data_IF_463718451129
#
_entry.id   IF_463718451129
#
_cell.length_a   1.000
_cell.length_b   1.000
_cell.length_c   1.000
_cell.angle_alpha   90.00
_cell.angle_beta   90.00
_cell.angle_gamma   90.00
#
_symmetry.space_group_name_H-M   'P 1'
#
loop_
_entity.id
_entity.type
_entity.pdbx_description
1 polymer ?
#
# COMPACT_ATOMS: atom_id res chain seq x y z
N UNK A 1 -3.21 -30.36 -4.00
CA UNK A 1 -3.00 -28.81 -3.16
C UNK A 1 -1.74 -28.81 -4.21
N UNK A 2 -1.88 -27.53 -4.79
CA UNK A 2 -0.10 -27.54 -5.89
C UNK A 2 -0.42 -26.20 -6.66
N UNK A 3 -1.33 -25.24 -6.09
CA UNK A 3 -1.29 -24.19 -7.43
C UNK A 3 -1.46 -22.78 -7.13
N UNK A 4 -0.38 -22.75 -5.86
CA UNK A 4 -0.06 -21.12 -5.65
C UNK A 4 1.15 -20.92 -6.55
N UNK A 5 1.40 -20.08 -7.28
CA UNK A 5 2.46 -19.22 -7.65
C UNK A 5 3.61 -18.10 -7.05
N UNK A 6 3.23 -17.85 -5.96
CA UNK A 6 3.49 -17.63 -4.70
C UNK A 6 3.51 -18.14 -3.19
N UNK A 7 3.91 -18.23 -2.15
CA UNK A 7 3.26 -18.15 -0.88
C UNK A 7 2.61 -17.08 -0.60
N UNK A 8 2.36 -16.78 1.00
CA UNK A 8 1.47 -15.78 1.33
C UNK A 8 2.19 -14.21 1.02
N UNK A 9 1.84 -13.79 0.13
CA UNK A 9 2.54 -12.28 -0.13
C UNK A 9 1.71 -11.15 0.36
N UNK A 10 1.85 -11.00 1.86
CA UNK A 10 1.75 -9.89 2.62
C UNK A 10 1.72 -8.81 2.27
N UNK A 11 1.01 -7.51 2.21
CA UNK A 11 1.98 -6.12 2.12
C UNK A 11 2.52 -6.23 3.78
N UNK A 12 3.39 -5.24 3.17
CA UNK A 12 4.83 -4.71 4.43
C UNK A 12 4.26 -3.66 5.01
N UNK A 13 4.28 -3.20 6.22
CA UNK A 13 4.17 -1.78 7.29
C UNK A 13 4.80 -0.84 5.76
N UNK A 14 4.09 0.19 5.94
CA UNK A 14 4.74 0.85 4.78
C UNK A 14 5.37 2.32 5.16
N UNK A 15 5.12 2.50 6.14
CA UNK A 15 6.03 4.01 7.74
C UNK A 15 7.13 3.29 7.50
N UNK A 16 7.81 1.31 7.53
CA UNK A 16 9.60 1.61 7.46
C UNK A 16 9.96 2.48 5.93
N UNK A 17 9.29 2.62 5.32
CA UNK A 17 9.83 2.95 4.15
C UNK A 17 9.79 4.42 3.70
N UNK A 18 9.36 5.37 4.67
CA UNK A 18 8.95 6.57 3.79
C UNK A 18 9.82 7.43 3.79
N UNK A 19 11.57 7.20 4.82
CA UNK A 19 12.76 7.70 4.50
C UNK A 19 13.36 7.77 3.02
N UNK A 20 12.90 6.43 2.19
CA UNK A 20 13.47 6.32 1.16
C UNK A 20 12.52 6.71 0.18
N UNK A 21 11.60 7.44 0.29
CA UNK A 21 10.55 7.65 -0.73
C UNK A 21 10.07 8.54 -1.34
N UNK A 22 10.65 9.65 -1.04
CA UNK A 22 11.08 10.70 -2.55
C UNK A 22 12.66 10.16 -3.17
N UNK A 23 13.05 9.31 -2.64
CA UNK A 23 14.78 8.70 -3.17
C UNK A 23 13.92 8.01 -4.36
N UNK A 24 13.54 7.12 -4.33
CA UNK A 24 12.83 6.18 -4.94
C UNK A 24 11.43 6.62 -6.06
N UNK A 25 10.85 7.67 -5.85
CA UNK A 25 10.24 8.40 -6.71
C UNK A 25 10.78 9.12 -7.51
N UNK A 26 12.00 9.95 -7.04
CA UNK A 26 12.77 10.97 -8.06
C UNK A 26 13.56 9.95 -9.29
N UNK A 27 14.20 8.91 -8.94
CA UNK A 27 14.92 8.01 -9.30
C UNK A 27 14.28 7.11 -10.55
N UNK A 28 13.26 6.79 -9.91
CA UNK A 28 12.69 5.12 -10.67
C UNK A 28 11.51 5.81 -11.85
N UNK A 29 10.73 6.97 -11.76
CA UNK A 29 9.35 7.40 -12.25
C UNK A 29 8.08 6.73 -11.60
N UNK A 30 8.31 5.67 -10.51
CA UNK A 30 7.29 5.29 -9.98
C UNK A 30 5.85 5.95 -9.80
N UNK A 31 5.19 5.62 -10.17
CA UNK A 31 3.49 6.45 -10.19
C UNK A 31 2.85 5.91 -9.05
N UNK A 32 3.75 4.87 -8.20
CA UNK A 32 2.44 4.84 -6.87
C UNK A 32 3.33 3.26 -6.25
N UNK A 33 2.59 2.76 -5.25
CA UNK A 33 3.48 2.14 -4.39
C UNK A 33 2.10 1.14 -3.80
N UNK A 34 2.46 0.13 -3.14
CA UNK A 34 1.21 -0.55 -2.28
C UNK A 34 2.03 -1.02 -1.13
N UNK A 35 1.16 -0.79 0.10
CA UNK A 35 1.73 -1.67 1.22
C UNK A 35 0.35 -1.74 2.25
N UNK A 36 0.72 -1.60 3.27
CA UNK A 36 -0.49 -1.60 4.37
C UNK A 36 -0.16 -0.33 5.68
N UNK A 37 -1.03 0.02 6.40
CA UNK A 37 -1.37 0.61 7.09
C UNK A 37 -0.57 2.46 6.24
N UNK A 38 -0.60 3.58 7.84
CA UNK A 38 -0.52 4.64 7.34
C UNK A 38 0.85 5.11 6.61
N UNK A 39 0.70 6.15 5.92
CA UNK A 39 2.07 7.22 5.08
C UNK A 39 2.48 8.65 6.22
N UNK A 40 3.34 8.39 6.56
CA UNK A 40 3.82 9.70 7.43
C UNK A 40 3.78 10.88 6.35
N UNK A 41 4.08 11.93 7.49
CA UNK A 41 4.39 13.50 6.75
C UNK A 41 5.48 13.25 5.08
N UNK A 42 6.78 13.08 5.98
CA UNK A 42 7.49 12.90 4.94
C UNK A 42 7.18 12.16 3.81
N UNK A 43 6.37 11.27 3.48
CA UNK A 43 5.93 10.37 2.29
C UNK A 43 5.28 10.72 2.10
N UNK A 44 3.93 11.46 2.68
CA UNK A 44 2.32 12.24 1.87
C UNK A 44 3.06 13.09 0.91
N UNK A 45 4.06 13.82 1.41
CA UNK A 45 5.23 15.51 1.18
C UNK A 45 5.79 14.90 -0.23
N UNK A 46 6.24 13.60 -0.22
CA UNK A 46 6.98 13.26 -1.45
C UNK A 46 5.96 12.62 -2.46
N UNK A 47 4.92 11.82 -2.46
CA UNK A 47 3.91 11.39 -3.23
C UNK A 47 3.24 12.54 -3.62
N UNK A 48 2.82 13.80 -2.82
CA UNK A 48 1.91 15.23 -3.69
C UNK A 48 3.48 15.76 -4.90
N UNK A 49 4.49 15.62 -4.13
CA UNK A 49 5.52 16.52 -5.56
C UNK A 49 5.96 15.65 -6.36
N UNK A 50 5.64 14.37 -5.99
CA UNK A 50 6.01 13.38 -7.11
C UNK A 50 4.66 13.30 -8.54
N UNK A 51 3.61 13.72 -8.09
CA UNK A 51 2.47 13.22 -8.18
C UNK A 51 1.87 11.56 -8.36
N UNK A 52 2.73 10.97 -7.09
CA UNK A 52 2.24 9.80 -7.24
C UNK A 52 1.20 9.46 -6.32
N UNK A 53 0.88 8.09 -5.92
CA UNK A 53 -0.46 7.32 -5.28
C UNK A 53 0.53 6.78 -4.42
N UNK A 54 -0.29 6.43 -3.04
CA UNK A 54 -0.27 4.87 -2.11
C UNK A 54 -1.29 4.24 -1.67
N UNK A 55 -1.79 3.26 -2.54
CA UNK A 55 -2.73 2.03 -2.35
C UNK A 55 -2.08 1.20 -0.85
N UNK A 56 -3.47 1.31 -0.15
CA UNK A 56 -3.15 0.10 1.06
C UNK A 56 -3.71 -0.75 0.43
N UNK A 57 -3.55 -1.99 0.68
CA UNK A 57 -4.07 -3.24 0.49
C UNK A 57 -4.49 -3.51 1.69
N UNK A 58 -5.88 -4.31 2.29
CA UNK A 58 -6.54 -4.28 3.98
C UNK A 58 -5.74 -5.53 3.94
N UNK A 59 -5.37 -4.74 5.74
CA UNK A 59 -4.94 -5.76 6.62
C UNK A 59 -5.59 -7.17 6.88
N UNK A 60 -4.87 -8.41 6.64
CA UNK A 60 -5.70 -9.68 6.90
C UNK A 60 -6.24 -9.95 5.68
N UNK A 61 -6.12 -9.31 4.25
CA UNK A 61 -6.29 -9.71 2.80
C UNK A 61 -5.02 -10.19 2.26
N UNK A 62 -3.65 -10.77 2.89
CA UNK A 62 -2.74 -11.71 2.15
C UNK A 62 -3.03 -12.63 1.19
N UNK A 63 -4.20 -13.69 1.84
CA UNK A 63 -4.64 -14.71 0.79
C UNK A 63 -5.24 -13.89 -0.51
N UNK A 64 -6.43 -12.83 -0.34
CA UNK A 64 -6.54 -12.28 -1.43
C UNK A 64 -5.57 -11.94 -2.33
N UNK A 65 -4.55 -10.88 -1.60
CA UNK A 65 -3.66 -10.64 -2.48
C UNK A 65 -2.76 -11.48 -3.41
N UNK A 66 -2.55 -12.54 -2.76
CA UNK A 66 -2.20 -14.31 -3.12
C UNK A 66 -2.93 -14.65 -3.97
N UNK A 67 -4.25 -14.73 -4.24
CA UNK A 67 -4.88 -14.82 -5.48
C UNK A 67 -4.64 -13.80 -6.31
N UNK A 68 -4.58 -12.58 -6.84
CA UNK A 68 -4.12 -11.92 -7.27
C UNK A 68 -3.06 -12.06 -7.91
N UNK A 69 -2.12 -12.68 -7.50
CA UNK A 69 -0.51 -12.81 -8.67
C UNK A 69 -0.77 -14.43 -9.20
N UNK A 70 -0.55 -13.79 -10.71
CA UNK A 70 -0.66 -14.72 -11.38
C UNK A 70 0.61 -15.51 -12.20
N UNK A 71 1.86 -14.67 -12.13
CA UNK A 71 2.97 -15.00 -12.09
C UNK A 71 4.56 -14.16 -10.96
N UNK A 72 5.35 -14.81 -10.63
CA UNK A 72 6.23 -14.36 -9.89
C UNK A 72 7.66 -14.49 -10.22
N UNK A 73 8.75 -13.63 -10.52
CA UNK A 73 10.17 -14.02 -10.84
C UNK A 73 11.12 -13.03 -10.13
N UNK A 74 12.04 -13.88 -9.75
CA UNK A 74 13.11 -12.87 -9.18
C UNK A 74 13.83 -12.39 -9.91
N UNK A 75 14.02 -10.76 -9.78
CA UNK A 75 14.72 -10.00 -10.47
C UNK A 75 15.70 -9.14 -10.08
N UNK A 76 16.48 -9.55 -8.83
CA UNK A 76 17.22 -8.96 -8.28
C UNK A 76 17.51 -9.53 -7.01
N UNK A 77 18.99 -9.52 -6.33
CA UNK A 77 19.17 -10.60 -5.23
C UNK A 77 18.32 -11.62 -4.70
N UNK A 78 18.47 -12.67 -5.09
CA UNK A 78 17.79 -13.76 -4.85
C UNK A 78 18.30 -14.91 -3.67
N UNK A 79 19.74 -14.36 -3.41
CA UNK A 79 19.72 -14.76 -1.99
C UNK A 79 19.42 -14.03 -0.83
N UNK A 80 18.34 -13.14 -0.82
CA UNK A 80 17.54 -12.23 0.45
C UNK A 80 16.61 -12.92 -0.01
N UNK A 81 16.41 -14.12 -0.40
CA UNK A 81 15.11 -14.98 -0.06
C UNK A 81 13.34 -14.21 -0.10
N UNK A 82 12.73 -14.40 1.01
CA UNK A 82 11.72 -13.05 0.71
C UNK A 82 11.84 -11.51 0.22
N UNK A 83 12.63 -11.08 0.92
CA UNK A 83 12.87 -9.76 0.56
C UNK A 83 13.99 -9.15 -0.65
N UNK A 84 13.86 -10.40 -1.42
CA UNK A 84 14.77 -10.48 -3.38
C UNK A 84 13.41 -9.32 -3.56
N UNK A 85 13.51 -8.83 -4.50
CA UNK A 85 13.32 -7.83 -5.49
C UNK A 85 12.93 -8.78 -6.61
N UNK A 86 10.86 -8.84 -7.28
CA UNK A 86 10.45 -9.81 -7.92
C UNK A 86 9.45 -8.87 -8.26
N UNK A 87 9.43 -9.30 -9.73
CA UNK A 87 8.53 -8.94 -10.57
C UNK A 87 6.75 -10.00 -10.74
N UNK A 88 6.34 -9.48 -10.06
CA UNK A 88 4.81 -9.88 -10.51
C UNK A 88 3.33 -9.76 -11.57
N UNK A 89 3.04 -10.66 -11.66
CA UNK A 89 1.98 -10.06 -12.93
C UNK A 89 0.52 -10.47 -11.86
N UNK A 90 0.27 -9.40 -11.58
CA UNK A 90 -1.51 -9.06 -10.98
C UNK A 90 -2.38 -9.23 -11.75
N UNK A 91 -3.44 -9.35 -11.45
CA UNK A 91 -5.00 -9.28 -11.50
C UNK A 91 -6.02 -8.99 -11.09
N UNK A 92 -6.50 -8.42 -10.41
CA UNK A 92 -8.13 -8.29 -9.75
C UNK A 92 -7.56 -7.96 -8.05
N UNK A 93 -6.19 -7.54 -8.32
CA UNK A 93 -6.03 -7.19 -6.53
C UNK A 93 -6.53 -5.91 -5.90
N UNK A 94 -7.30 -6.14 -4.86
CA UNK A 94 -8.14 -5.33 -3.84
C UNK A 94 -7.10 -4.69 -3.21
N UNK A 95 -7.12 -3.20 -3.39
CA UNK A 95 -6.22 -1.99 -2.32
C UNK A 95 -7.36 -0.97 -2.97
N UNK A 96 -7.25 0.08 -1.97
CA UNK A 96 -7.93 1.35 -1.12
C UNK A 96 -6.81 2.32 -2.04
N UNK A 97 -7.54 3.55 -2.28
CA UNK A 97 -6.30 4.73 -2.10
C UNK A 97 -6.24 5.48 -1.15
N UNK A 98 -5.18 4.87 -0.78
CA UNK A 98 -5.24 5.62 1.21
C UNK A 98 -4.48 6.89 0.76
N UNK A 99 -3.62 7.41 0.23
CA UNK A 99 -2.56 8.67 0.03
C UNK A 99 -2.79 9.29 -1.99
N UNK A 100 -3.88 10.00 -1.84
CA UNK A 100 -4.19 10.49 -3.62
C UNK A 100 -2.82 10.99 -3.80
N UNK A 101 -2.79 11.94 -5.54
CA UNK A 101 -1.99 12.91 -6.09
C UNK A 101 -1.79 14.25 -5.83
N UNK A 102 -2.47 14.73 -4.56
CA UNK A 102 -2.72 15.75 -3.98
C UNK A 102 -2.18 16.03 -2.28
N UNK A 103 -1.93 14.61 -2.12
CA UNK A 103 -1.49 13.56 -0.74
C UNK A 103 -2.15 14.53 0.40
N UNK A 104 -3.45 14.07 -0.14
CA UNK A 104 -5.13 13.99 0.60
C UNK A 104 -4.76 12.59 1.61
N UNK A 105 -4.63 12.71 2.57
CA UNK A 105 -4.84 10.89 3.54
C UNK A 105 -5.63 10.43 3.78
N UNK A 106 -6.62 8.82 3.79
CA UNK A 106 -7.79 8.38 4.33
C UNK A 106 -7.33 8.47 5.73
N UNK A 107 -6.50 8.13 6.49
CA UNK A 107 -5.84 8.04 7.79
C UNK A 107 -6.18 9.45 8.42
N UNK A 108 -6.25 10.71 8.07
CA UNK A 108 -6.07 11.87 8.58
C UNK A 108 -7.99 12.10 8.23
N UNK A 109 -8.81 12.13 6.96
CA UNK A 109 -9.71 12.69 6.51
C UNK A 109 -10.81 11.54 7.25
N UNK A 110 -10.52 10.37 6.73
CA UNK A 110 -11.29 9.33 7.28
C UNK A 110 -11.75 9.31 8.99
N UNK A 111 -11.00 9.65 10.04
CA UNK A 111 -11.42 9.70 11.28
C UNK A 111 -12.63 11.14 11.52
N UNK A 112 -11.83 12.35 10.82
CA UNK A 112 -12.47 13.49 11.30
C UNK A 112 -14.23 13.35 10.37
N UNK A 113 -14.26 12.60 8.98
CA UNK A 113 -15.33 12.43 8.86
C UNK A 113 -16.51 11.66 9.52
N UNK A 114 -15.46 10.18 10.09
CA UNK A 114 -16.57 9.52 10.88
C UNK A 114 -17.35 10.19 12.41
N UNK A 115 -16.33 11.06 13.01
CA UNK A 115 -16.55 11.50 14.04
C UNK A 115 -17.88 12.67 13.84
N UNK A 116 -17.60 13.50 13.14
CA UNK A 116 -18.86 14.40 12.48
C UNK A 116 -19.97 13.06 12.66
N UNK A 117 -20.03 12.08 11.78
CA UNK A 117 -21.16 11.31 11.41
C UNK A 117 -21.88 11.37 12.60
N UNK A 118 -20.90 10.35 13.58
CA UNK A 118 -21.42 9.43 14.92
C UNK A 118 -21.36 10.14 15.56
N UNK A 119 -21.12 11.35 15.53
CA UNK A 119 -21.63 12.80 16.88
C UNK A 119 -22.98 13.34 16.45
N UNK A 120 -23.76 12.64 15.34
CA UNK A 120 -25.15 13.03 15.11
C UNK A 120 -25.66 12.40 15.56
N UNK A 121 -25.36 10.72 15.97
CA UNK A 121 -26.33 9.42 16.66
C UNK A 121 -26.67 10.42 17.75
N UNK A 122 -27.84 10.28 18.35
CA UNK A 122 -28.68 10.19 19.62
C UNK A 122 -28.33 8.79 19.85
N UNK A 123 -27.41 9.81 21.68
CA UNK A 123 -27.18 8.32 22.34
C UNK A 123 -28.71 8.14 22.93
N UNK A 124 -29.10 6.69 22.93
CA UNK A 124 -30.29 6.66 23.57
C UNK A 124 -30.03 6.68 25.57
N UNK A 125 -30.87 7.70 25.78
CA UNK A 125 -30.92 7.91 27.33
C UNK A 125 -30.85 6.15 27.97
#
# INVERSE_FOLDING_TARGET
>A
MRDKVVGPAAPTTATRMDKFTGMMLAKTGLIGMVGKAERGPIAIKAIKKHKAVYLMAVGGGAYLVSKAIKKSRVVAFGELGMEAIYEFEIQDMPVTVAVDCNGESVHKTGPVEWQKRIGKIPLAG
#
